data_IF_101209964140
#
_entry.id   IF_101209964140
#
_cell.length_a   1.000
_cell.length_b   1.000
_cell.length_c   1.000
_cell.angle_alpha   90.00
_cell.angle_beta   90.00
_cell.angle_gamma   90.00
#
_symmetry.space_group_name_H-M   'P 1'
#
loop_
_entity.id
_entity.type
_entity.pdbx_description
1 polymer ?
#
# COMPACT_ATOMS: atom_id res chain seq x y z
N UNK A 1 8.62 -14.64 -1.90
CA UNK A 1 8.08 -14.44 -0.64
C UNK A 1 7.16 -13.80 0.18
N UNK A 2 6.21 -13.55 -0.59
CA UNK A 2 5.33 -12.75 -0.16
C UNK A 2 3.81 -13.46 -0.78
N UNK A 3 4.19 -15.21 -1.31
CA UNK A 3 2.94 -15.63 -1.30
C UNK A 3 2.43 -16.64 -0.51
N UNK A 4 2.86 -16.33 0.68
CA UNK A 4 2.49 -17.73 2.14
C UNK A 4 1.98 -16.92 3.14
N UNK A 5 1.35 -15.45 2.94
CA UNK A 5 0.61 -15.15 4.11
C UNK A 5 -1.20 -15.01 3.96
N UNK A 6 -1.45 -15.79 2.29
CA UNK A 6 -2.43 -15.59 2.48
C UNK A 6 -3.34 -17.10 3.09
N UNK A 7 -2.03 -17.70 3.52
CA UNK A 7 -2.59 -19.20 3.94
C UNK A 7 -2.17 -19.14 5.93
N UNK A 8 -1.65 -18.04 6.60
CA UNK A 8 -1.09 -18.71 7.43
C UNK A 8 -2.22 -17.68 8.31
N UNK A 9 -2.66 -16.32 8.30
CA UNK A 9 -3.72 -16.37 9.26
C UNK A 9 -5.03 -16.77 8.39
N UNK A 10 -5.41 -17.61 10.00
CA UNK A 10 -7.00 -17.79 9.84
C UNK A 10 -7.36 -19.09 9.57
N UNK A 11 -7.06 -20.37 10.05
CA UNK A 11 -8.07 -21.47 9.57
C UNK A 11 -9.42 -21.34 9.00
N UNK A 12 -10.23 -21.32 7.79
CA UNK A 12 -11.73 -21.34 7.78
C UNK A 12 -12.70 -22.33 7.83
N UNK A 13 -13.00 -22.64 9.01
CA UNK A 13 -14.18 -23.81 8.99
C UNK A 13 -15.33 -23.08 8.70
N UNK A 14 -16.12 -23.43 8.07
CA UNK A 14 -17.78 -22.88 7.85
C UNK A 14 -18.47 -23.64 8.33
N UNK A 15 -19.82 -22.64 8.72
CA UNK A 15 -20.92 -23.28 9.19
C UNK A 15 -21.37 -24.33 8.85
N UNK A 16 -22.91 -24.64 9.49
CA UNK A 16 -23.62 -25.88 8.76
C UNK A 16 -24.24 -25.18 7.23
N UNK A 17 -24.38 -24.02 7.37
CA UNK A 17 -25.28 -22.99 6.17
C UNK A 17 -23.91 -22.66 5.00
N UNK A 18 -22.29 -22.84 4.82
CA UNK A 18 -21.49 -22.48 4.33
C UNK A 18 -20.89 -21.09 4.60
N UNK A 19 -21.14 -20.42 5.39
CA UNK A 19 -20.86 -19.09 5.79
C UNK A 19 -19.52 -19.14 6.70
N UNK A 20 -18.64 -18.92 6.20
CA UNK A 20 -17.38 -18.43 6.98
C UNK A 20 -16.63 -17.82 8.30
N UNK A 21 -16.45 -18.73 9.33
CA UNK A 21 -16.48 -18.24 10.71
C UNK A 21 -15.35 -18.30 11.26
N UNK A 22 -14.88 -17.64 12.28
CA UNK A 22 -13.49 -18.21 13.12
C UNK A 22 -13.60 -17.71 14.63
N UNK A 23 -13.12 -18.48 15.49
CA UNK A 23 -12.94 -19.43 16.65
C UNK A 23 -12.67 -17.90 17.32
N UNK A 24 -12.57 -17.44 18.27
CA UNK A 24 -12.24 -16.71 18.96
C UNK A 24 -11.00 -17.14 19.84
N UNK A 25 -11.50 -18.77 20.43
CA UNK A 25 -10.13 -19.19 21.00
C UNK A 25 -8.85 -19.30 20.23
N UNK A 26 -8.81 -19.88 18.96
CA UNK A 26 -8.32 -20.26 18.23
C UNK A 26 -7.58 -18.82 17.30
N UNK A 27 -8.28 -17.43 17.31
CA UNK A 27 -7.89 -16.38 17.30
C UNK A 27 -7.22 -15.70 18.33
N UNK A 28 -7.50 -16.07 19.38
CA UNK A 28 -6.74 -15.68 20.50
C UNK A 28 -5.50 -16.17 20.53
N UNK A 29 -4.86 -17.57 20.62
CA UNK A 29 -3.80 -17.94 20.06
C UNK A 29 -2.77 -18.12 19.33
N UNK A 30 -3.25 -17.24 17.95
CA UNK A 30 -2.91 -16.33 16.88
C UNK A 30 -2.31 -15.45 17.15
N UNK A 31 -3.45 -14.81 17.90
CA UNK A 31 -2.54 -13.24 18.31
C UNK A 31 -1.99 -13.10 19.54
N UNK A 32 -1.24 -14.16 19.51
CA UNK A 32 -0.60 -14.91 21.03
C UNK A 32 -0.90 -14.26 22.71
N UNK A 33 -2.32 -14.79 22.70
CA UNK A 33 -3.05 -14.61 23.98
C UNK A 33 -2.66 -16.04 24.79
N UNK A 34 -1.65 -15.99 25.54
CA UNK A 34 -1.84 -17.34 26.43
C UNK A 34 -2.89 -17.95 27.61
N UNK A 35 -3.23 -16.33 27.85
CA UNK A 35 -4.66 -16.66 28.74
C UNK A 35 -6.09 -16.17 27.89
N UNK A 36 -6.71 -16.89 27.46
CA UNK A 36 -8.06 -16.27 26.89
C UNK A 36 -8.76 -15.49 27.91
N UNK A 37 -9.25 -15.05 29.38
CA UNK A 37 -9.29 -14.45 29.56
C UNK A 37 -9.19 -12.71 29.70
N UNK A 38 -7.77 -12.85 28.94
CA UNK A 38 -6.84 -11.38 28.72
C UNK A 38 -8.07 -11.44 27.41
N UNK A 39 -8.20 -12.18 26.51
CA UNK A 39 -8.84 -11.94 25.31
C UNK A 39 -10.01 -11.70 25.29
N UNK A 40 -11.06 -11.97 26.69
CA UNK A 40 -11.91 -11.39 26.74
C UNK A 40 -12.37 -10.03 26.73
N UNK A 41 -11.17 -9.17 27.38
CA UNK A 41 -10.98 -7.86 27.40
C UNK A 41 -11.43 -7.05 25.98
N UNK A 42 -10.63 -7.64 25.01
CA UNK A 42 -10.29 -7.37 23.57
C UNK A 42 -11.60 -7.60 23.10
N UNK A 43 -12.57 -9.31 22.75
CA UNK A 43 -13.78 -9.22 22.71
C UNK A 43 -14.74 -8.09 23.23
N UNK A 44 -14.88 -7.36 23.89
CA UNK A 44 -15.63 -6.90 24.74
C UNK A 44 -15.70 -5.51 23.74
N UNK A 45 -14.35 -4.98 24.02
CA UNK A 45 -14.12 -3.84 22.91
C UNK A 45 -14.12 -3.92 21.88
N UNK A 46 -14.07 -5.32 21.14
CA UNK A 46 -15.12 -5.14 20.00
C UNK A 46 -16.15 -4.78 19.60
N UNK A 47 -17.02 -5.55 21.01
CA UNK A 47 -18.21 -5.40 20.64
C UNK A 47 -19.21 -4.00 20.78
N UNK A 48 -18.34 -3.06 21.65
CA UNK A 48 -18.67 -2.19 22.21
C UNK A 48 -18.42 -1.18 20.85
N UNK A 49 -17.28 -1.65 20.04
CA UNK A 49 -16.88 -1.23 18.73
C UNK A 49 -17.97 -0.94 17.57
N UNK A 50 -18.28 -2.52 17.16
CA UNK A 50 -19.62 -2.72 16.35
C UNK A 50 -20.90 -1.90 16.93
N UNK A 51 -21.70 -1.49 18.26
CA UNK A 51 -22.63 -1.19 18.50
C UNK A 51 -22.75 0.48 18.05
N UNK A 52 -21.48 0.66 19.06
CA UNK A 52 -21.18 2.40 18.38
C UNK A 52 -20.67 2.83 16.99
N UNK A 53 -20.84 2.32 15.66
CA UNK A 53 -20.44 1.59 14.45
C UNK A 53 -21.85 1.29 13.94
N UNK A 54 -23.08 1.29 14.98
CA UNK A 54 -24.27 0.47 14.96
C UNK A 54 -24.70 -0.31 14.22
N UNK A 55 -23.72 -1.33 13.98
CA UNK A 55 -23.48 -3.07 13.95
C UNK A 55 -24.25 -3.74 14.80
N UNK A 56 -25.30 -4.73 14.15
CA UNK A 56 -25.99 -5.53 15.16
C UNK A 56 -25.25 -6.66 15.35
N UNK A 57 -24.17 -6.82 17.21
CA UNK A 57 -23.58 -7.58 17.52
C UNK A 57 -23.43 -8.99 17.23
N UNK A 58 -24.74 -9.88 17.39
CA UNK A 58 -25.23 -10.48 16.87
C UNK A 58 -24.53 -11.55 15.34
N UNK A 59 -24.82 -10.61 14.61
CA UNK A 59 -24.39 -10.82 13.14
C UNK A 59 -22.92 -11.10 13.13
N UNK A 60 -22.13 -10.44 14.29
CA UNK A 60 -20.45 -10.80 14.10
C UNK A 60 -19.58 -11.33 15.11
N UNK A 61 -20.23 -11.57 16.20
CA UNK A 61 -20.30 -11.95 17.63
C UNK A 61 -21.04 -13.06 17.85
N UNK A 62 -21.20 -14.11 17.74
CA UNK A 62 -22.20 -15.34 18.39
C UNK A 62 -21.34 -16.33 19.63
N UNK A 63 -22.13 -16.09 20.49
CA UNK A 63 -21.88 -17.32 21.47
C UNK A 63 -21.40 -18.86 21.64
N UNK A 64 -20.86 -19.38 21.41
CA UNK A 64 -20.38 -20.82 21.46
C UNK A 64 -19.47 -21.65 21.99
N UNK A 65 -19.38 -23.28 22.09
CA UNK A 65 -18.38 -23.48 22.24
C UNK A 65 -17.92 -24.22 21.38
N UNK A 66 -16.08 -24.17 21.74
CA UNK A 66 -15.41 -24.10 21.08
C UNK A 66 -14.67 -25.56 21.80
N UNK A 67 -14.35 -26.45 20.85
CA UNK A 67 -13.19 -27.74 21.47
C UNK A 67 -12.02 -27.20 21.73
N UNK A 68 -11.73 -27.77 23.17
CA UNK A 68 -9.72 -27.24 22.77
C UNK A 68 -9.07 -28.16 23.63
N UNK A 69 -7.91 -28.89 23.04
CA UNK A 69 -7.15 -30.01 23.35
C UNK A 69 -6.72 -29.48 25.20
N UNK A 70 -7.03 -30.61 26.17
CA UNK A 70 -6.25 -30.20 27.50
C UNK A 70 -5.44 -31.36 26.82
N UNK A 71 -4.35 -31.10 27.99
CA UNK A 71 -3.10 -32.14 28.46
C UNK A 71 -3.58 -33.51 28.60
N UNK A 72 -3.20 -34.09 27.66
CA UNK A 72 -3.34 -36.08 27.55
C UNK A 72 -4.31 -36.26 26.29
N UNK A 73 -4.08 -35.17 25.19
CA UNK A 73 -4.90 -35.58 24.39
C UNK A 73 -5.85 -35.62 24.06
N UNK A 74 -7.12 -35.20 25.41
CA UNK A 74 -8.49 -35.08 25.22
C UNK A 74 -8.74 -33.71 24.91
N UNK A 75 -10.39 -33.53 24.65
CA UNK A 75 -10.83 -32.35 24.05
C UNK A 75 -11.74 -32.19 24.84
N UNK A 76 -12.03 -30.40 25.14
CA UNK A 76 -13.00 -30.18 26.25
C UNK A 76 -13.10 -29.06 25.52
N UNK A 77 -14.89 -29.05 25.69
CA UNK A 77 -15.92 -27.96 24.96
C UNK A 77 -15.87 -26.84 26.18
N UNK A 78 -15.01 -25.81 25.54
CA UNK A 78 -15.38 -23.83 26.34
C UNK A 78 -15.89 -23.04 25.56
N UNK A 79 -16.85 -22.27 26.65
CA UNK A 79 -17.40 -20.96 26.05
C UNK A 79 -16.40 -20.01 24.69
N UNK A 80 -16.77 -19.70 23.95
CA UNK A 80 -16.19 -18.88 23.09
C UNK A 80 -16.92 -18.42 21.83
N UNK A 81 -16.75 -17.76 20.99
CA UNK A 81 -17.14 -16.50 20.22
C UNK A 81 -17.03 -17.18 18.62
N UNK A 82 -17.75 -17.48 18.24
CA UNK A 82 -17.77 -17.09 16.45
C UNK A 82 -17.91 -15.82 16.04
N UNK A 83 -16.74 -15.73 14.80
CA UNK A 83 -16.44 -14.56 15.19
C UNK A 83 -16.36 -14.20 13.45
N UNK A 84 -17.31 -13.03 12.70
CA UNK A 84 -17.20 -13.03 11.62
C UNK A 84 -16.17 -12.06 10.86
N UNK A 85 -15.68 -12.22 9.82
CA UNK A 85 -14.80 -11.15 8.90
C UNK A 85 -14.37 -9.73 9.96
N UNK A 86 -15.62 -8.93 9.83
CA UNK A 86 -15.49 -7.97 10.54
C UNK A 86 -15.40 -8.09 12.12
N UNK A 87 -15.67 -8.61 12.97
CA UNK A 87 -15.22 -8.73 13.91
C UNK A 87 -13.76 -9.18 14.28
N UNK A 88 -13.05 -9.78 13.76
CA UNK A 88 -12.19 -10.73 13.42
C UNK A 88 -11.15 -8.86 13.49
N UNK A 89 -11.47 -8.28 12.48
CA UNK A 89 -10.92 -6.89 12.27
C UNK A 89 -10.96 -5.77 13.32
N UNK A 90 -12.06 -6.07 13.98
CA UNK A 90 -12.65 -5.16 15.09
C UNK A 90 -11.32 -5.72 16.13
N UNK A 91 -11.06 -6.54 16.42
CA UNK A 91 -10.41 -7.41 17.20
C UNK A 91 -8.84 -7.17 17.46
N UNK A 92 -8.32 -7.17 15.72
CA UNK A 92 -6.88 -6.70 15.68
C UNK A 92 -6.20 -5.23 16.17
N UNK A 93 -7.86 -4.63 15.48
CA UNK A 93 -7.41 -3.38 16.25
C UNK A 93 -7.59 -3.03 17.48
N UNK A 94 -8.33 -3.46 18.20
CA UNK A 94 -8.75 -3.40 20.00
C UNK A 94 -7.70 -3.85 20.32
N UNK A 95 -6.69 -4.86 20.05
CA UNK A 95 -5.83 -5.45 20.76
C UNK A 95 -4.69 -4.49 21.46
N UNK A 96 -4.01 -5.85 22.51
CA UNK A 96 -2.31 -4.77 22.76
C UNK A 96 -1.45 -5.07 21.50
N UNK A 97 -1.12 -3.80 21.14
CA UNK A 97 0.26 -2.89 20.06
C UNK A 97 1.33 -3.86 20.86
N UNK A 98 1.49 -4.44 21.82
CA UNK A 98 3.18 -4.62 22.64
C UNK A 98 2.79 -6.58 22.21
N UNK A 99 2.14 -6.71 20.92
CA UNK A 99 2.49 -8.23 20.67
C UNK A 99 2.31 -7.90 19.40
N UNK A 100 3.45 -8.51 18.69
CA UNK A 100 4.28 -8.27 17.31
C UNK A 100 3.40 -8.56 16.27
N UNK A 101 2.13 -9.84 16.01
CA UNK A 101 1.63 -9.97 15.67
C UNK A 101 -0.04 -9.16 15.08
N UNK A 102 -0.15 -8.48 16.54
CA UNK A 102 -0.95 -7.23 16.64
C UNK A 102 -0.49 -5.98 15.68
N UNK A 103 0.65 -5.99 16.25
CA UNK A 103 0.75 -4.12 15.73
C UNK A 103 1.44 -4.81 14.20
N UNK A 104 1.69 -5.62 13.44
CA UNK A 104 1.43 -6.16 12.07
C UNK A 104 -0.06 -6.13 11.42
N UNK A 105 -0.77 -6.92 12.09
CA UNK A 105 -1.72 -6.64 11.83
C UNK A 105 -2.77 -5.01 11.60
N UNK A 106 -2.33 -4.16 12.70
CA UNK A 106 -2.57 -2.88 12.55
C UNK A 106 -1.75 -2.07 11.56
N UNK A 107 -0.36 -2.23 11.58
CA UNK A 107 0.34 -2.17 10.23
C UNK A 107 -0.52 -2.56 8.94
N UNK A 108 -0.77 -3.42 8.76
CA UNK A 108 -1.50 -4.04 7.73
C UNK A 108 -3.22 -2.76 7.39
N UNK A 109 -4.05 -2.74 8.64
CA UNK A 109 -4.86 -1.89 8.24
C UNK A 109 -4.72 -0.35 7.97
N UNK A 110 -3.63 0.05 8.39
CA UNK A 110 -2.90 1.36 8.07
C UNK A 110 -2.62 1.13 6.41
N UNK A 111 -2.21 0.62 6.37
CA UNK A 111 -1.87 0.47 4.41
C UNK A 111 -2.95 -0.19 3.81
N UNK A 112 -3.88 -1.45 3.86
CA UNK A 112 -5.04 -1.62 3.41
C UNK A 112 -5.90 0.00 3.13
N UNK A 113 -5.89 0.90 4.35
CA UNK A 113 -6.60 1.95 4.37
C UNK A 113 -6.13 3.14 3.09
N UNK A 114 -5.01 3.10 3.28
CA UNK A 114 -4.16 4.47 2.68
C UNK A 114 -4.46 3.45 1.24
N UNK A 115 -4.21 2.64 0.27
CA UNK A 115 -4.83 1.49 -0.26
C UNK A 115 -5.80 1.89 -1.02
N UNK A 116 -6.99 1.92 -0.14
CA UNK A 116 -8.48 2.03 -0.40
C UNK A 116 -8.66 3.84 -0.75
N UNK A 117 -8.10 4.13 0.29
CA UNK A 117 -8.39 5.81 0.00
C UNK A 117 -7.65 6.49 -1.69
N UNK A 118 -6.79 5.46 -2.19
CA UNK A 118 -6.15 5.49 -3.23
C UNK A 118 -6.99 4.78 -4.15
N UNK A 119 -7.78 3.85 -4.05
CA UNK A 119 -8.87 3.03 -4.76
C UNK A 119 -10.14 3.94 -4.78
N UNK A 120 -10.40 4.23 -3.65
CA UNK A 120 -11.59 5.63 -4.00
C UNK A 120 -10.91 6.67 -4.86
N UNK A 121 -10.19 6.87 -5.29
CA UNK A 121 -9.66 7.55 -6.98
C UNK A 121 -10.63 6.14 -7.82
N UNK A 122 -12.06 6.81 -7.86
CA UNK A 122 -13.00 5.74 -8.42
C UNK A 122 -12.58 6.02 -10.26
N UNK A 123 -12.38 7.18 -10.63
CA UNK A 123 -11.87 7.60 -11.53
C UNK A 123 -10.78 6.53 -12.52
N UNK A 124 -9.50 6.06 -11.70
CA UNK A 124 -8.56 5.58 -12.66
C UNK A 124 -9.28 3.83 -12.83
N UNK A 125 -10.01 2.83 -11.73
CA UNK A 125 -10.87 2.08 -12.04
C UNK A 125 -11.80 1.89 -13.19
N UNK A 126 -11.77 3.06 -13.66
CA UNK A 126 -12.76 3.15 -15.06
C UNK A 126 -12.44 3.57 -16.00
N UNK A 127 -11.27 3.92 -15.85
CA UNK A 127 -10.13 3.65 -17.04
C UNK A 127 -10.35 2.90 -17.64
N UNK A 128 -10.57 2.07 -19.00
CA UNK A 128 -10.54 0.90 -19.49
C UNK A 128 -9.52 0.88 -20.28
N UNK A 129 -8.71 1.73 -20.72
CA UNK A 129 -7.34 2.04 -21.71
C UNK A 129 -6.54 2.23 -21.47
N UNK A 130 -5.35 1.96 -21.82
CA UNK A 130 -4.09 2.26 -21.55
C UNK A 130 -3.83 3.97 -21.39
N UNK A 131 -4.42 4.67 -22.65
CA UNK A 131 -3.81 6.06 -22.61
C UNK A 131 -4.62 6.56 -22.10
N UNK A 132 -5.66 6.19 -21.26
CA UNK A 132 -6.39 7.13 -20.16
C UNK A 132 -5.64 6.68 -18.85
N UNK A 133 -5.38 5.68 -18.29
CA UNK A 133 -3.97 5.40 -17.36
C UNK A 133 -3.45 6.19 -17.04
N UNK A 134 -2.18 6.35 -18.48
CA UNK A 134 -1.36 6.88 -18.54
C UNK A 134 -1.81 8.35 -18.55
N UNK A 135 -2.53 9.06 -18.71
CA UNK A 135 -2.80 10.64 -18.72
C UNK A 135 -3.44 10.96 -17.47
N UNK A 136 -3.78 9.99 -16.92
CA UNK A 136 -4.28 9.77 -15.27
C UNK A 136 -2.98 10.25 -14.06
N UNK A 137 -1.99 8.97 -14.79
CA UNK A 137 -1.35 8.79 -13.66
C UNK A 137 0.07 9.92 -13.99
N UNK A 138 -0.16 10.59 -15.41
CA UNK A 138 0.65 11.94 -15.30
C UNK A 138 0.48 13.01 -14.95
N UNK A 139 -0.78 13.01 -14.90
CA UNK A 139 -1.23 14.50 -14.65
C UNK A 139 -1.19 14.05 -12.46
N UNK A 140 -1.69 12.89 -12.34
CA UNK A 140 -1.12 12.84 -10.92
C UNK A 140 0.44 13.38 -10.66
N UNK A 141 1.42 12.83 -11.25
CA UNK A 141 2.76 12.97 -11.14
C UNK A 141 2.88 14.12 -11.51
N UNK A 142 2.64 15.13 -11.93
CA UNK A 142 2.65 16.61 -12.10
C UNK A 142 2.38 17.44 -10.21
N UNK A 143 0.96 17.29 -9.97
CA UNK A 143 0.54 17.94 -8.83
C UNK A 143 1.98 16.91 -7.71
N UNK A 144 1.99 15.78 -7.46
CA UNK A 144 3.02 15.27 -6.55
C UNK A 144 4.57 15.67 -6.76
N UNK A 145 5.12 16.17 -8.55
CA UNK A 145 6.26 16.38 -8.09
C UNK A 145 6.49 17.86 -7.92
N UNK A 146 5.56 18.28 -8.38
CA UNK A 146 5.15 20.21 -7.16
C UNK A 146 5.45 20.09 -5.69
N UNK A 147 4.72 19.46 -5.36
CA UNK A 147 5.05 19.17 -3.63
C UNK A 147 6.26 18.30 -3.12
N UNK A 148 6.55 17.44 -3.85
CA UNK A 148 8.14 16.86 -3.86
C UNK A 148 9.13 18.01 -3.79
N UNK A 149 8.58 18.84 -5.18
CA UNK A 149 9.95 19.95 -5.04
C UNK A 149 9.87 21.02 -4.15
N UNK A 150 8.97 21.20 -3.17
CA UNK A 150 8.25 22.15 -2.23
C UNK A 150 9.18 21.55 -0.66
N UNK A 151 8.83 20.10 -1.18
CA UNK A 151 9.16 19.21 0.29
C UNK A 151 10.88 19.39 -0.09
N UNK A 152 11.62 19.40 -0.75
CA UNK A 152 13.06 19.31 -1.29
C UNK A 152 13.75 20.42 -1.30
N UNK A 153 12.72 21.52 -1.04
CA UNK A 153 13.08 23.07 -1.06
C UNK A 153 13.75 23.59 0.43
N UNK A 154 12.46 22.74 1.10
CA UNK A 154 12.46 22.84 2.55
C UNK A 154 13.79 22.16 3.06
N UNK A 155 14.11 21.16 2.50
CA UNK A 155 15.46 20.32 2.97
C UNK A 155 16.66 20.89 2.52
N UNK A 156 16.72 21.78 1.36
CA UNK A 156 17.59 22.65 1.13
C UNK A 156 18.13 22.65 -0.53
N UNK A 157 17.18 22.00 -1.22
CA UNK A 157 17.97 21.68 -2.55
C UNK A 157 16.91 23.32 -3.33
N UNK A 158 18.33 24.15 -3.35
CA UNK A 158 17.50 25.18 -3.77
C UNK A 158 17.91 25.99 -5.36
N UNK A 159 18.89 25.28 -6.01
CA UNK A 159 19.10 25.65 -7.63
C UNK A 159 19.10 24.87 -8.46
N UNK A 160 19.15 25.11 -9.97
CA UNK A 160 18.69 24.26 -10.22
C UNK A 160 19.12 22.68 -10.65
N UNK A 161 20.39 22.92 -10.58
CA UNK A 161 21.37 22.24 -10.72
C UNK A 161 21.31 21.60 -9.17
N UNK A 162 21.00 21.61 -8.23
CA UNK A 162 20.35 20.45 -7.24
C UNK A 162 19.27 19.77 -7.48
N UNK A 163 18.30 20.60 -7.93
CA UNK A 163 16.78 19.90 -8.17
C UNK A 163 17.30 18.72 -9.55
N UNK A 164 18.21 19.15 -10.78
CA UNK A 164 18.69 18.17 -11.27
C UNK A 164 19.51 16.85 -10.88
N UNK A 165 20.31 16.96 -9.65
CA UNK A 165 20.80 16.29 -9.25
C UNK A 165 20.21 15.13 -7.66
N UNK A 166 19.12 16.19 -7.24
CA UNK A 166 17.96 15.39 -6.61
C UNK A 166 16.80 14.30 -7.54
N UNK A 167 16.34 15.04 -8.96
CA UNK A 167 15.89 14.01 -9.10
C UNK A 167 16.60 12.73 -10.22
N UNK A 168 17.94 13.22 -10.89
CA UNK A 168 18.65 11.72 -11.12
C UNK A 168 18.55 10.68 -10.01
N UNK A 169 19.04 11.15 -8.30
CA UNK A 169 19.47 10.61 -7.30
C UNK A 169 17.68 9.17 -7.19
N UNK A 170 16.45 10.11 -7.43
CA UNK A 170 15.39 9.28 -7.49
C UNK A 170 15.56 8.18 -8.71
N UNK A 171 16.03 8.80 -9.47
CA UNK A 171 16.07 7.84 -11.13
C UNK A 171 17.21 6.38 -10.64
N UNK A 172 18.54 7.01 -10.28
CA UNK A 172 19.14 6.09 -10.11
C UNK A 172 18.80 4.95 -9.03
N UNK A 173 17.83 4.98 -7.63
CA UNK A 173 17.12 4.41 -7.05
C UNK A 173 16.43 3.35 -7.61
N UNK A 174 15.66 4.03 -8.27
CA UNK A 174 14.41 3.21 -9.17
C UNK A 174 14.83 2.35 -10.14
N UNK A 175 15.45 2.88 -11.47
CA UNK A 175 16.23 2.06 -12.25
C UNK A 175 17.43 1.49 -12.20
N UNK A 176 17.90 1.11 -11.11
CA UNK A 176 19.41 0.21 -10.84
C UNK A 176 20.69 0.58 -10.78
N UNK A 177 20.81 2.07 -10.90
CA UNK A 177 21.68 2.93 -10.79
C UNK A 177 21.92 3.51 -12.16
N UNK A 178 20.72 3.71 -12.96
CA UNK A 178 20.72 3.90 -14.09
C UNK A 178 20.40 5.45 -14.03
N UNK A 179 20.78 6.97 -14.68
CA UNK A 179 20.24 8.11 -14.34
C UNK A 179 19.52 8.37 -15.42
N UNK A 180 19.08 9.80 -15.60
CA UNK A 180 18.24 10.32 -16.67
C UNK A 180 18.33 10.14 -17.82
N UNK A 181 19.70 10.57 -18.55
CA UNK A 181 20.88 9.99 -19.73
C UNK A 181 20.56 8.83 -20.06
N UNK A 182 21.00 7.79 -19.37
CA UNK A 182 20.90 6.38 -19.21
C UNK A 182 19.50 5.85 -19.79
N UNK A 183 18.14 6.79 -18.77
CA UNK A 183 17.21 6.26 -19.24
C UNK A 183 16.49 6.69 -21.28
N UNK A 184 16.76 7.81 -21.14
CA UNK A 184 16.95 8.39 -22.55
C UNK A 184 17.73 7.31 -23.76
N UNK A 185 18.60 6.96 -23.21
CA UNK A 185 19.55 5.97 -24.33
C UNK A 185 18.63 5.30 -24.35
N UNK A 186 18.50 4.15 -23.17
CA UNK A 186 17.23 3.25 -23.15
C UNK A 186 16.51 2.75 -23.64
N UNK A 187 15.57 4.03 -23.53
CA UNK A 187 14.17 4.00 -24.15
C UNK A 187 13.99 4.67 -25.19
N UNK A 188 15.67 4.64 -26.14
CA UNK A 188 15.42 5.78 -27.40
C UNK A 188 14.83 7.00 -27.88
N UNK A 189 15.11 7.94 -26.08
CA UNK A 189 14.50 9.40 -26.68
C UNK A 189 15.45 10.33 -26.63
N UNK A 190 14.70 11.44 -27.90
CA UNK A 190 15.59 12.35 -28.09
C UNK A 190 15.67 13.27 -26.48
N UNK A 191 16.88 14.02 -26.68
CA UNK A 191 17.11 14.93 -25.47
C UNK A 191 16.14 15.75 -25.05
N UNK A 192 15.02 16.40 -25.84
CA UNK A 192 14.21 17.47 -26.04
C UNK A 192 12.78 16.87 -25.17
N UNK A 193 12.65 14.95 -25.76
CA UNK A 193 11.50 14.27 -25.31
C UNK A 193 11.29 14.52 -23.60
N UNK A 194 10.36 14.21 -23.08
CA UNK A 194 10.36 14.35 -21.21
C UNK A 194 10.55 13.11 -21.09
N UNK A 195 10.87 12.17 -20.42
CA UNK A 195 11.02 11.10 -20.24
C UNK A 195 9.54 10.21 -19.07
N UNK A 196 8.83 11.36 -18.59
CA UNK A 196 7.52 10.96 -18.11
C UNK A 196 6.75 10.90 -18.86
N UNK A 197 6.67 11.72 -20.16
CA UNK A 197 5.72 11.60 -21.34
C UNK A 197 5.54 10.23 -22.04
N UNK A 198 6.95 9.42 -22.12
CA UNK A 198 6.80 8.34 -22.53
C UNK A 198 6.48 7.41 -22.03
N UNK A 199 5.97 6.86 -20.91
CA UNK A 199 6.59 5.88 -19.64
C UNK A 199 4.52 5.50 -20.30
N UNK A 200 4.65 4.12 -19.96
CA UNK A 200 3.27 3.28 -19.73
C UNK A 200 2.88 3.37 -18.17
N UNK A 201 1.65 3.53 -18.18
CA UNK A 201 1.11 3.12 -16.45
C UNK A 201 1.59 2.47 -15.23
N UNK A 202 2.20 1.52 -15.99
CA UNK A 202 3.16 0.37 -14.83
C UNK A 202 4.40 1.38 -14.48
N UNK A 203 5.28 2.14 -15.57
CA UNK A 203 6.05 2.77 -15.02
C UNK A 203 6.02 4.26 -14.30
N UNK A 204 4.99 4.68 -15.00
CA UNK A 204 4.38 6.37 -14.45
C UNK A 204 4.06 6.05 -12.86
N UNK A 205 3.20 4.74 -12.22
CA UNK A 205 2.54 4.16 -11.06
C UNK A 205 4.35 4.36 -10.18
N UNK A 206 5.20 3.61 -10.73
CA UNK A 206 6.02 3.40 -10.08
C UNK A 206 7.07 4.88 -9.91
N UNK A 207 6.99 5.83 -10.38
CA UNK A 207 7.86 6.87 -10.20
C UNK A 207 6.62 7.58 -9.45
N UNK A 208 5.48 7.42 -9.62
CA UNK A 208 4.50 8.69 -8.48
C UNK A 208 4.79 7.81 -7.09
N UNK A 209 4.59 6.63 -7.19
CA UNK A 209 4.85 5.45 -5.95
C UNK A 209 6.24 6.52 -5.12
N UNK A 210 7.15 6.32 -6.00
CA UNK A 210 8.67 6.77 -5.48
C UNK A 210 8.94 8.21 -5.11
N UNK A 211 7.68 9.63 -6.11
CA UNK A 211 8.03 10.65 -5.60
C UNK A 211 7.08 10.93 -4.65
N UNK A 212 5.67 10.36 -4.15
CA UNK A 212 5.19 10.73 -3.03
C UNK A 212 5.70 10.03 -1.54
N UNK A 213 6.73 8.64 -1.69
CA UNK A 213 7.35 8.30 -0.49
C UNK A 213 8.59 9.33 0.14
N UNK A 214 9.15 9.78 -1.15
CA UNK A 214 10.07 10.70 -1.03
C UNK A 214 9.57 11.75 -0.25
N UNK A 215 8.74 12.84 -0.65
CA UNK A 215 8.16 13.94 -0.41
C UNK A 215 7.95 13.55 1.43
N UNK A 216 6.75 12.71 1.64
CA UNK A 216 6.09 12.23 2.71
C UNK A 216 7.29 12.15 3.51
N UNK A 217 8.47 11.01 3.45
CA UNK A 217 9.64 10.97 4.44
C UNK A 217 10.26 12.31 4.31
N UNK A 218 10.68 13.48 3.35
CA UNK A 218 11.12 14.14 3.61
C UNK A 218 10.51 14.83 3.97
N UNK A 219 9.42 15.56 4.24
CA UNK A 219 8.28 16.01 5.51
C UNK A 219 8.55 15.53 7.11
N UNK A 220 8.29 13.97 7.32
CA UNK A 220 8.29 13.51 8.52
C UNK A 220 9.64 13.20 9.18
N UNK A 221 10.81 13.26 8.46
CA UNK A 221 11.75 12.90 9.28
C UNK A 221 12.81 14.27 9.28
N UNK A 222 11.77 15.33 8.92
CA UNK A 222 12.24 16.99 8.41
C UNK A 222 13.58 16.82 8.13
N UNK A 223 14.33 16.15 6.93
CA UNK A 223 15.71 16.15 6.29
C UNK A 223 15.97 17.42 6.56
N UNK A 224 17.21 17.93 6.42
CA UNK A 224 17.99 19.12 5.94
C UNK A 224 19.27 18.61 5.24
N UNK A 225 19.46 19.17 4.43
CA UNK A 225 20.67 19.44 3.38
C UNK A 225 20.23 18.25 2.42
N UNK A 226 20.95 19.51 1.55
CA UNK A 226 20.79 18.78 -0.18
C UNK A 226 21.06 17.14 -0.45
N UNK A 227 22.38 16.83 0.28
CA UNK A 227 23.01 15.59 0.07
C UNK A 227 22.11 14.70 0.95
N UNK A 228 22.06 15.10 2.15
CA UNK A 228 20.52 14.23 2.79
C UNK A 228 19.36 13.82 1.94
N UNK A 229 18.70 14.64 1.32
CA UNK A 229 17.32 14.99 1.12
C UNK A 229 17.79 14.04 -0.98
N UNK A 230 19.51 14.30 -1.26
CA UNK A 230 19.23 13.46 -2.54
C UNK A 230 19.50 11.61 -1.98
N UNK A 231 20.16 11.17 -1.49
CA UNK A 231 20.51 10.03 -0.49
C UNK A 231 18.71 9.48 0.12
N UNK A 232 18.35 10.68 0.78
CA UNK A 232 16.94 10.09 0.47
C UNK A 232 15.85 9.89 -0.72
N UNK A 233 16.00 10.42 -1.59
CA UNK A 233 15.02 10.15 -2.91
C UNK A 233 15.94 8.79 -3.39
N UNK A 234 17.19 8.56 -3.47
CA UNK A 234 17.66 7.27 -3.82
C UNK A 234 17.53 6.03 -3.06
N UNK A 235 17.38 6.01 -1.27
CA UNK A 235 16.92 5.12 -1.11
C UNK A 235 15.02 4.42 -1.18
N UNK A 236 14.34 5.34 -1.42
CA UNK A 236 13.20 5.14 -1.66
C UNK A 236 13.06 4.89 -2.73
N UNK A 237 13.74 5.30 -3.91
CA UNK A 237 13.23 4.97 -5.09
C UNK A 237 14.33 2.65 -4.89
N UNK A 238 15.18 2.72 -4.64
CA UNK A 238 15.70 1.24 -3.65
C UNK A 238 14.46 0.60 -3.68
N UNK A 239 13.89 1.35 -2.56
CA UNK A 239 12.69 0.35 -1.78
C UNK A 239 11.51 -0.04 -2.66
N UNK A 240 11.15 1.19 -3.88
CA UNK A 240 10.55 0.53 -4.94
C UNK A 240 10.84 -0.38 -5.66
N UNK A 241 11.94 -0.36 -5.88
CA UNK A 241 12.39 -1.20 -6.87
C UNK A 241 12.45 -2.66 -6.44
N UNK A 242 13.39 -2.75 -5.43
CA UNK A 242 13.07 -3.90 -4.37
C UNK A 242 11.42 -4.15 -4.72
N UNK A 243 10.59 -3.78 -3.69
CA UNK A 243 9.29 -4.57 -3.85
C UNK A 243 8.72 -5.04 -4.91
N UNK A 244 9.25 -3.88 -6.49
CA UNK A 244 8.53 -4.30 -7.49
C UNK A 244 9.36 -5.88 -8.07
N UNK A 245 10.83 -6.07 -7.45
CA UNK A 245 11.56 -7.51 -8.05
C UNK A 245 10.82 -8.56 -7.13
N UNK A 246 10.44 -8.11 -5.99
CA UNK A 246 9.76 -9.21 -4.70
C UNK A 246 8.61 -9.89 -5.17
N UNK A 247 7.69 -8.88 -5.98
CA UNK A 247 6.32 -9.05 -6.21
C UNK A 247 6.53 -9.66 -8.10
N UNK A 248 7.41 -10.13 -8.57
CA UNK A 248 7.70 -10.36 -10.36
C UNK A 248 7.30 -9.67 -10.90
N UNK A 249 7.67 -8.23 -11.01
CA UNK A 249 7.23 -7.23 -11.39
C UNK A 249 8.07 -6.97 -12.83
N UNK A 250 8.01 -6.56 -13.84
CA UNK A 250 8.80 -6.21 -14.61
C UNK A 250 9.72 -5.05 -13.92
N UNK A 251 11.19 -5.03 -14.05
CA UNK A 251 11.82 -3.90 -14.12
C UNK A 251 11.78 -2.39 -14.78
N UNK A 252 11.36 -1.55 -14.46
CA UNK A 252 11.14 -0.09 -15.19
C UNK A 252 12.17 0.31 -15.94
N UNK A 253 13.62 0.23 -16.30
CA UNK A 253 13.91 0.12 -17.27
C UNK A 253 14.42 -1.02 -18.53
N UNK A 254 13.31 -1.97 -17.85
CA UNK A 254 13.45 -2.77 -18.75
C UNK A 254 11.57 -2.69 -19.74
N UNK A 255 10.49 -2.26 -19.08
CA UNK A 255 9.09 -1.33 -19.64
C UNK A 255 9.56 -0.50 -21.23
N UNK A 256 8.70 -0.75 -22.26
CA UNK A 256 8.60 -0.48 -23.11
C UNK A 256 8.50 0.79 -23.27
N UNK A 257 9.00 2.10 -24.25
CA UNK A 257 8.63 3.15 -24.20
C UNK A 257 7.56 3.22 -25.22
N UNK A 258 6.49 4.24 -24.86
CA UNK A 258 4.96 4.46 -25.31
C UNK A 258 5.01 6.01 -25.91
N UNK A 259 4.56 6.15 -26.89
CA UNK A 259 3.85 7.41 -27.61
C UNK A 259 3.90 8.44 -26.94
N UNK A 260 4.04 9.57 -27.26
CA UNK A 260 3.88 10.70 -26.03
C UNK A 260 3.17 11.30 -25.77
N UNK A 261 2.40 11.23 -24.45
CA UNK A 261 1.05 11.35 -24.25
C UNK A 261 0.32 12.60 -24.26
N UNK A 262 1.44 13.92 -24.50
CA UNK A 262 0.83 15.22 -25.09
C UNK A 262 -0.06 14.83 -26.76
N UNK A 263 0.01 13.62 -26.97
CA UNK A 263 -0.79 13.48 -28.79
C UNK A 263 -1.93 12.84 -27.78
N UNK A 264 -2.36 12.40 -26.88
CA UNK A 264 -3.59 12.25 -26.37
C UNK A 264 -4.31 13.53 -25.54
N UNK A 265 -3.34 14.50 -24.60
CA UNK A 265 -3.97 15.46 -24.49
C UNK A 265 -5.27 16.19 -25.78
N UNK A 266 -4.56 16.03 -26.94
CA UNK A 266 -4.60 16.91 -27.41
C UNK A 266 -6.08 16.50 -28.45
N UNK A 267 -6.17 15.16 -28.67
CA UNK A 267 -7.11 14.28 -28.70
C UNK A 267 -8.62 14.19 -27.77
N UNK A 268 -7.82 14.63 -26.73
CA UNK A 268 -9.11 14.39 -25.66
C UNK A 268 -9.66 16.08 -25.53
N UNK A 269 -8.95 16.89 -25.63
CA UNK A 269 -9.11 18.46 -25.85
C UNK A 269 -10.20 18.66 -26.66
N UNK A 270 -9.93 17.87 -28.18
CA UNK A 270 -10.55 18.26 -29.64
C UNK A 270 -11.99 17.39 -29.56
N UNK A 271 -12.34 16.00 -28.39
CA UNK A 271 -13.19 15.42 -28.06
C UNK A 271 -14.42 16.32 -26.94
N UNK A 272 -14.08 17.21 -26.35
CA UNK A 272 -14.40 17.98 -25.71
C UNK A 272 -15.41 19.23 -26.20
N UNK A 273 -14.40 19.57 -27.01
CA UNK A 273 -14.84 20.85 -28.14
C UNK A 273 -16.01 20.99 -29.11
N UNK A 274 -15.95 19.16 -28.85
CA UNK A 274 -17.14 18.93 -30.23
C UNK A 274 -18.48 18.35 -29.48
N UNK A 275 -18.78 18.46 -27.93
CA UNK A 275 -19.68 18.04 -27.56
C UNK A 275 -20.29 19.58 -27.14
#
# INVERSE_FOLDING_TARGET
MLYDYRDTLIIEPSDENGNEFWGARQLAKVLEYSDFRNFQSVISKAKDACKNSRQLIENHLVEFNEMVAIGSGAERKMPSCKLSRYACYLIVQNANPSKEIVALGQTYFAVQTRLQEIRQMDEYNRLTTEDEKRLFLRNEMAKHNTQLAAAAKDAGVITEIDYAIFQNHGYKGLYGGIDAKGIHAKKGLKKSQKILDHMGSTELAANLFRATQTEEKLKREQIKGKQKANQTHFEVGKKVRKTIKELGGTMPENLPAADSIKKLEQKTEKKKLKK
#
